data_IF_415060117720
#
_entry.id   IF_415060117720
#
_cell.length_a   1.000
_cell.length_b   1.000
_cell.length_c   1.000
_cell.angle_alpha   90.00
_cell.angle_beta   90.00
_cell.angle_gamma   90.00
#
_symmetry.space_group_name_H-M   'P 1'
#
loop_
_entity.id
_entity.type
_entity.pdbx_description
1 polymer ?
#
# COMPACT_ATOMS: atom_id res chain seq x y z
N UNK A 1 -36.15 -3.50 31.04
CA UNK A 1 -35.13 -2.57 30.17
C UNK A 1 -35.23 -3.37 28.67
N UNK A 2 -35.88 -2.72 27.47
CA UNK A 2 -35.52 -3.94 26.34
C UNK A 2 -34.17 -3.62 25.64
N UNK A 3 -33.75 -4.42 25.94
CA UNK A 3 -32.10 -4.75 25.47
C UNK A 3 -31.65 -4.54 24.48
N UNK A 4 -31.11 -3.25 23.99
CA UNK A 4 -30.68 -2.98 22.56
C UNK A 4 -30.46 -4.08 21.81
N UNK A 5 -30.98 -4.46 20.76
CA UNK A 5 -30.37 -5.49 19.78
C UNK A 5 -30.09 -5.35 18.46
N UNK A 6 -28.66 -5.51 18.72
CA UNK A 6 -28.24 -5.00 17.51
C UNK A 6 -28.89 -6.08 15.81
N UNK A 7 -29.15 -5.30 15.13
CA UNK A 7 -30.01 -5.91 13.38
C UNK A 7 -29.11 -5.97 12.66
N UNK A 8 -29.10 -6.90 11.68
CA UNK A 8 -28.29 -6.58 10.63
C UNK A 8 -28.26 -5.55 9.66
N UNK A 9 -27.37 -5.24 8.79
CA UNK A 9 -27.59 -4.24 8.19
C UNK A 9 -29.37 -4.24 6.75
N UNK A 10 -29.70 -3.14 6.66
CA UNK A 10 -30.82 -3.03 5.81
C UNK A 10 -30.31 -2.65 4.50
N UNK A 11 -30.83 -3.72 3.11
CA UNK A 11 -31.01 -2.94 2.19
C UNK A 11 -31.37 -1.72 1.65
N UNK A 12 -31.13 -0.83 0.99
CA UNK A 12 -31.84 0.31 0.31
C UNK A 12 -32.86 -0.70 -0.61
N UNK A 13 -34.28 -0.22 -0.79
CA UNK A 13 -34.91 -0.34 -1.53
C UNK A 13 -35.06 -0.73 -2.97
N UNK A 14 -35.30 -1.39 -3.53
CA UNK A 14 -35.10 -1.99 -5.00
C UNK A 14 -33.48 -2.57 -5.15
N UNK A 15 -32.76 -2.94 -3.85
CA UNK A 15 -31.36 -3.45 -4.29
C UNK A 15 -31.74 -5.39 -3.39
N UNK A 16 -30.88 -6.01 -3.68
CA UNK A 16 -31.72 -7.41 -3.34
C UNK A 16 -29.92 -7.90 -2.90
N UNK A 17 -29.88 -8.74 -1.89
CA UNK A 17 -28.55 -9.64 -1.61
C UNK A 17 -27.38 -9.92 -2.58
N UNK A 18 -28.30 -10.80 -3.65
CA UNK A 18 -28.24 -11.38 -4.81
C UNK A 18 -27.73 -10.22 -5.91
N UNK A 19 -27.83 -8.94 -6.02
CA UNK A 19 -26.98 -8.25 -6.62
C UNK A 19 -25.92 -7.01 -6.13
N UNK A 20 -25.62 -7.96 -5.18
CA UNK A 20 -24.12 -7.83 -4.13
C UNK A 20 -23.05 -8.26 -4.99
N UNK A 21 -23.23 -9.74 -5.91
CA UNK A 21 -22.63 -10.66 -5.71
C UNK A 21 -21.50 -10.23 -7.24
N UNK A 22 -21.78 -9.09 -7.65
CA UNK A 22 -20.73 -8.57 -9.28
C UNK A 22 -19.82 -8.19 -9.37
N UNK A 23 -18.85 -8.12 -8.55
CA UNK A 23 -17.10 -7.47 -8.54
C UNK A 23 -16.83 -8.62 -8.76
N UNK A 24 -16.54 -9.29 -10.29
CA UNK A 24 -15.78 -9.68 -10.47
C UNK A 24 -14.32 -9.60 -9.49
N UNK A 25 -13.40 -10.48 -8.62
CA UNK A 25 -12.13 -9.57 -8.18
C UNK A 25 -11.18 -9.63 -9.86
N UNK A 26 -10.55 -8.26 -9.75
CA UNK A 26 -10.12 -7.65 -10.76
C UNK A 26 -8.70 -8.17 -10.02
N UNK A 27 -8.43 -9.63 -10.43
CA UNK A 27 -7.28 -10.40 -9.65
C UNK A 27 -5.71 -9.80 -10.12
N UNK A 28 -5.40 -9.49 -8.73
CA UNK A 28 -3.71 -9.08 -8.66
C UNK A 28 -3.23 -9.91 -9.79
N UNK A 29 -2.83 -8.98 -10.89
CA UNK A 29 -1.94 -9.83 -12.02
C UNK A 29 -0.89 -10.95 -11.48
N UNK A 30 -1.23 -12.02 -12.28
CA UNK A 30 -0.16 -13.35 -11.48
C UNK A 30 1.14 -13.01 -12.57
N UNK A 31 1.22 -12.10 -13.23
CA UNK A 31 2.42 -11.33 -14.22
C UNK A 31 3.62 -11.41 -13.34
N UNK A 32 4.52 -11.93 -13.60
CA UNK A 32 5.58 -11.11 -12.70
C UNK A 32 6.37 -10.09 -13.47
N UNK A 33 6.33 -8.51 -13.00
CA UNK A 33 6.30 -7.33 -13.35
C UNK A 33 7.63 -7.25 -13.55
N UNK A 34 8.25 -6.74 -14.62
CA UNK A 34 9.79 -6.44 -14.82
C UNK A 34 9.87 -4.80 -15.52
N UNK A 35 10.94 -4.46 -14.85
CA UNK A 35 11.42 -3.09 -15.82
C UNK A 35 12.74 -2.76 -15.18
N UNK A 36 13.05 -1.23 -15.22
CA UNK A 36 14.48 -0.60 -14.37
C UNK A 36 14.37 -0.16 -13.52
N UNK A 37 15.14 -0.01 -12.85
CA UNK A 37 15.43 0.83 -11.50
C UNK A 37 15.37 2.32 -11.79
N UNK A 38 14.38 3.06 -11.17
CA UNK A 38 14.42 4.25 -10.77
C UNK A 38 15.17 4.78 -9.24
N UNK A 39 16.29 5.41 -8.91
CA UNK A 39 16.72 5.28 -8.05
C UNK A 39 17.11 6.98 -7.23
N UNK A 40 16.53 6.83 -6.23
CA UNK A 40 17.01 7.92 -5.72
C UNK A 40 18.03 8.01 -4.76
N UNK A 41 19.50 8.74 -5.32
CA UNK A 41 20.44 9.16 -4.71
C UNK A 41 20.89 10.23 -3.86
N UNK A 42 21.28 10.26 -2.84
CA UNK A 42 21.34 11.00 -2.14
C UNK A 42 22.51 12.11 -2.71
N UNK A 43 22.49 12.71 -2.96
CA UNK A 43 23.02 14.35 -4.02
C UNK A 43 24.42 14.58 -2.86
N UNK A 44 24.61 14.21 -1.90
CA UNK A 44 25.06 14.94 -0.64
C UNK A 44 26.47 13.03 -0.66
N UNK A 45 25.93 12.26 -1.00
CA UNK A 45 27.11 11.51 -1.40
C UNK A 45 27.47 11.71 -2.99
N UNK A 46 28.45 10.33 -2.96
CA UNK A 46 29.24 10.78 -4.27
C UNK A 46 28.51 9.51 -5.35
N UNK A 47 27.55 10.37 -6.08
CA UNK A 47 26.78 8.98 -6.98
C UNK A 47 27.71 8.42 -8.13
N UNK A 48 27.81 7.50 -8.70
CA UNK A 48 28.60 6.78 -9.43
C UNK A 48 29.86 6.15 -8.49
N UNK A 49 30.25 6.53 -7.19
CA UNK A 49 31.31 5.63 -6.65
C UNK A 49 30.95 4.75 -5.81
N UNK A 50 31.83 4.12 -5.34
CA UNK A 50 31.35 3.24 -4.03
C UNK A 50 31.19 3.61 -3.25
N UNK A 51 31.16 5.23 -2.65
CA UNK A 51 30.27 5.54 -1.52
C UNK A 51 28.85 6.46 -1.90
N UNK A 52 28.37 6.17 -3.03
CA UNK A 52 27.24 6.48 -3.26
C UNK A 52 26.36 5.58 -2.38
N UNK A 53 25.07 6.56 -1.93
CA UNK A 53 23.87 6.32 -1.20
C UNK A 53 22.68 6.64 -1.73
N UNK A 54 21.37 5.75 -1.39
CA UNK A 54 20.25 6.00 -1.19
C UNK A 54 19.48 7.02 -0.75
N UNK A 55 19.20 7.78 -0.87
CA UNK A 55 18.22 8.95 -0.53
C UNK A 55 17.28 8.48 0.78
N UNK A 56 17.50 8.79 2.17
CA UNK A 56 16.92 8.27 3.08
C UNK A 56 16.10 9.63 3.20
N UNK A 57 15.10 9.04 4.53
CA UNK A 57 14.07 9.94 4.45
C UNK A 57 13.25 10.75 3.28
N UNK A 58 12.67 9.78 2.14
CA UNK A 58 12.08 10.95 1.48
C UNK A 58 10.62 10.99 1.86
N UNK A 59 10.16 12.26 2.45
CA UNK A 59 8.38 12.49 3.02
C UNK A 59 7.52 12.43 1.83
N UNK A 60 6.61 12.63 2.29
CA UNK A 60 5.03 12.68 1.39
C UNK A 60 5.05 14.28 0.51
N UNK A 61 5.53 15.09 0.84
CA UNK A 61 5.43 16.30 0.66
C UNK A 61 6.59 15.84 -0.27
N UNK A 62 7.71 15.29 -0.62
CA UNK A 62 8.60 14.92 -1.74
C UNK A 62 8.01 14.27 -2.37
N UNK A 63 7.36 13.41 -2.45
CA UNK A 63 6.69 12.43 -3.07
C UNK A 63 5.53 13.54 -3.55
N UNK A 64 4.64 13.91 -3.08
CA UNK A 64 3.79 14.75 -3.57
C UNK A 64 3.36 15.84 -2.77
N UNK A 65 3.70 17.37 -3.48
CA UNK A 65 3.51 18.50 -2.67
C UNK A 65 1.94 18.63 -2.28
N UNK A 66 2.17 19.72 -1.23
CA UNK A 66 0.56 19.83 -0.74
C UNK A 66 -0.02 20.85 -1.77
N UNK A 67 0.08 21.73 -2.66
CA UNK A 67 -0.15 22.23 -3.26
C UNK A 67 -0.84 21.61 -4.44
N UNK A 68 -0.10 20.21 -4.89
CA UNK A 68 -0.33 19.29 -5.74
C UNK A 68 -1.64 18.18 -5.09
N UNK A 69 -1.96 18.45 -3.74
CA UNK A 69 -2.79 17.58 -3.49
C UNK A 69 -4.28 18.39 -3.00
N UNK A 70 -4.39 19.41 -4.19
CA UNK A 70 -5.83 19.98 -3.90
C UNK A 70 -6.70 20.20 -5.10
N UNK A 71 -7.88 19.78 -5.25
CA UNK A 71 -8.73 19.95 -6.72
C UNK A 71 -9.74 20.62 -6.27
N UNK A 72 -10.33 21.31 -7.40
CA UNK A 72 -11.62 21.98 -7.25
C UNK A 72 -13.00 20.95 -8.05
N UNK A 73 -12.53 19.86 -8.74
CA UNK A 73 -13.33 19.16 -9.11
C UNK A 73 -12.95 17.39 -8.99
N UNK A 74 -13.95 16.59 -9.11
CA UNK A 74 -14.05 15.52 -9.11
C UNK A 74 -13.40 14.76 -10.43
N UNK A 75 -13.40 15.82 -11.80
CA UNK A 75 -13.18 15.32 -12.79
C UNK A 75 -11.92 14.92 -13.34
N UNK A 76 -11.12 16.32 -12.70
CA UNK A 76 -9.48 16.81 -12.65
C UNK A 76 -9.31 16.53 -11.70
N UNK A 77 -9.13 15.43 -10.66
CA UNK A 77 -9.26 15.07 -9.05
C UNK A 77 -7.75 14.69 -9.06
N UNK A 78 -7.62 13.83 -10.27
CA UNK A 78 -6.22 13.29 -10.25
C UNK A 78 -4.96 14.18 -10.88
N UNK A 79 -5.09 14.89 -11.80
CA UNK A 79 -4.20 15.56 -12.50
C UNK A 79 -2.91 16.21 -12.03
N UNK A 80 -3.49 17.18 -11.07
CA UNK A 80 -2.31 17.81 -9.80
C UNK A 80 -1.37 16.45 -9.20
N UNK A 81 -2.06 15.69 -8.50
CA UNK A 81 -1.41 14.81 -7.37
C UNK A 81 -0.62 13.94 -8.69
N UNK A 82 -1.03 13.37 -10.13
CA UNK A 82 0.03 12.73 -11.28
C UNK A 82 1.40 13.51 -11.44
N UNK A 83 0.67 14.79 -11.77
CA UNK A 83 2.33 15.65 -12.18
C UNK A 83 2.73 16.20 -11.25
N UNK A 84 2.25 16.28 -9.90
CA UNK A 84 3.36 16.38 -8.31
C UNK A 84 4.10 15.48 -7.80
N UNK A 85 3.64 14.05 -8.58
CA UNK A 85 4.98 12.73 -8.16
C UNK A 85 6.28 13.35 -8.38
N UNK A 86 7.26 13.52 -7.25
CA UNK A 86 8.47 13.14 -7.35
C UNK A 86 8.68 14.73 -8.17
N UNK A 87 7.87 15.68 -8.48
CA UNK A 87 8.12 16.84 -8.75
C UNK A 87 9.71 17.70 -8.78
N UNK A 88 10.09 17.96 -7.66
CA UNK A 88 11.03 18.25 -6.83
C UNK A 88 12.53 17.77 -6.78
N UNK A 89 11.99 16.26 -6.71
CA UNK A 89 12.97 15.64 -6.07
C UNK A 89 13.67 14.87 -7.24
N UNK A 90 12.42 14.13 -8.37
CA UNK A 90 12.71 13.83 -9.76
C UNK A 90 12.23 14.49 -11.05
N UNK A 91 12.41 15.37 -11.36
CA UNK A 91 11.70 15.67 -12.26
C UNK A 91 10.70 15.60 -13.53
N UNK A 92 11.72 14.58 -14.29
CA UNK A 92 11.40 13.58 -15.04
C UNK A 92 10.72 12.24 -14.86
N UNK A 93 10.35 11.99 -13.40
CA UNK A 93 9.81 10.34 -12.95
C UNK A 93 8.70 10.56 -14.14
N UNK A 94 7.55 11.10 -14.29
CA UNK A 94 6.78 11.03 -15.18
C UNK A 94 7.47 10.15 -16.53
N UNK A 95 8.13 10.87 -16.83
CA UNK A 95 8.64 11.00 -18.47
C UNK A 95 9.47 9.53 -18.67
N UNK A 96 10.48 9.36 -17.23
CA UNK A 96 11.01 8.08 -17.22
C UNK A 96 10.31 6.72 -17.09
N UNK A 97 8.87 6.89 -16.25
CA UNK A 97 7.86 6.07 -16.05
C UNK A 97 7.27 5.35 -17.50
N UNK A 98 6.77 6.15 -18.12
CA UNK A 98 6.26 6.40 -19.33
C UNK A 98 7.87 5.76 -20.54
N UNK A 99 8.71 5.96 -20.07
CA UNK A 99 9.71 5.11 -20.70
C UNK A 99 10.40 4.06 -20.47
N UNK A 100 9.52 3.09 -19.77
CA UNK A 100 9.63 1.72 -19.49
C UNK A 100 10.05 1.53 -18.03
N UNK A 101 10.82 2.25 -17.00
CA UNK A 101 10.99 2.24 -16.18
C UNK A 101 10.43 2.53 -14.91
N UNK A 102 10.07 1.55 -13.66
CA UNK A 102 9.09 1.01 -13.25
C UNK A 102 8.85 0.73 -11.62
N UNK A 103 10.52 0.44 -11.39
CA UNK A 103 11.12 0.27 -10.08
C UNK A 103 11.78 1.15 -9.28
N UNK A 104 10.98 1.79 -8.83
CA UNK A 104 11.52 2.89 -7.57
C UNK A 104 12.55 2.55 -6.57
N UNK A 105 13.61 2.66 -6.39
CA UNK A 105 14.43 2.57 -5.51
C UNK A 105 14.59 4.20 -4.43
N UNK A 106 14.22 3.24 -3.10
CA UNK A 106 14.72 4.15 -2.41
C UNK A 106 15.56 4.05 -0.67
N UNK A 107 15.97 4.86 0.10
CA UNK A 107 16.95 4.18 1.13
C UNK A 107 15.88 3.80 2.28
N UNK A 108 16.42 4.48 3.63
CA UNK A 108 15.85 4.17 4.53
C UNK A 108 14.46 5.17 4.90
N UNK A 109 13.28 5.00 5.69
CA UNK A 109 12.21 6.01 5.86
C UNK A 109 11.71 6.51 4.77
N UNK A 110 11.67 6.05 3.39
CA UNK A 110 11.00 6.42 2.52
C UNK A 110 9.15 6.56 2.98
N UNK A 111 8.49 7.45 2.78
CA UNK A 111 7.65 7.62 2.65
C UNK A 111 6.63 8.13 3.85
N UNK A 112 7.90 8.68 4.80
CA UNK A 112 7.30 8.49 6.33
C UNK A 112 6.46 10.27 6.42
N UNK A 113 5.87 10.77 7.21
CA UNK A 113 5.44 12.39 7.23
C UNK A 113 3.71 11.56 6.91
N UNK A 114 3.28 12.65 6.73
CA UNK A 114 1.56 12.73 6.50
C UNK A 114 1.23 11.78 5.75
N UNK A 115 -0.55 11.67 6.25
CA UNK A 115 -1.51 10.60 5.96
C UNK A 115 -2.15 11.02 4.31
N UNK A 116 -1.00 11.59 3.65
CA UNK A 116 -1.89 11.80 1.54
C UNK A 116 -1.89 10.65 1.16
N UNK A 117 -3.29 10.03 0.74
CA UNK A 117 -3.25 9.01 -0.20
C UNK A 117 -3.04 9.49 -1.54
N UNK A 118 -2.80 10.63 -1.26
CA UNK A 118 -2.45 10.98 -3.49
C UNK A 118 -0.98 10.63 -3.15
N UNK A 119 -0.36 10.28 -2.32
CA UNK A 119 1.37 9.90 -2.17
C UNK A 119 1.20 8.65 -3.69
N UNK A 120 0.63 7.50 -2.70
CA UNK A 120 0.56 6.41 -3.66
C UNK A 120 -0.42 6.07 -4.87
N UNK A 121 -1.74 7.12 -4.79
CA UNK A 121 -2.19 7.40 -6.20
C UNK A 121 -1.55 8.10 -7.32
N UNK A 122 -1.17 9.06 -6.67
CA UNK A 122 -0.24 9.51 -8.03
C UNK A 122 0.55 8.45 -8.58
N UNK A 123 1.51 8.23 -7.89
CA UNK A 123 2.52 6.86 -8.53
C UNK A 123 2.04 5.74 -8.89
N UNK A 124 0.94 5.17 -8.80
CA UNK A 124 0.26 3.90 -9.44
C UNK A 124 -0.35 4.65 -10.63
N UNK A 125 -1.16 6.06 -10.51
CA UNK A 125 -1.58 6.44 -11.66
C UNK A 125 -0.25 6.77 -12.69
N UNK A 126 0.52 7.58 -12.46
CA UNK A 126 1.29 7.93 -13.47
C UNK A 126 2.20 6.13 -14.18
N UNK A 127 2.25 4.81 -13.74
CA UNK A 127 2.10 4.03 -14.06
C UNK A 127 1.69 3.07 -14.86
N UNK A 128 0.06 3.61 -13.83
CA UNK A 128 -1.35 3.04 -14.99
C UNK A 128 -1.45 3.75 -16.65
N UNK A 129 -1.00 5.33 -16.65
CA UNK A 129 -1.02 5.99 -17.87
C UNK A 129 -0.36 5.40 -18.93
N UNK A 130 0.77 4.68 -18.86
CA UNK A 130 1.88 3.81 -19.26
C UNK A 130 1.46 2.67 -19.73
N UNK A 131 0.49 2.14 -19.28
CA UNK A 131 0.14 0.48 -19.04
C UNK A 131 1.01 -0.04 -18.35
N UNK A 132 1.84 0.12 -16.89
CA UNK A 132 2.91 -0.57 -16.50
C UNK A 132 2.46 -0.67 -15.20
N UNK A 133 2.89 -1.72 -14.63
CA UNK A 133 2.76 -1.88 -12.72
C UNK A 133 4.15 -1.19 -12.14
N UNK A 134 3.54 -0.70 -11.28
CA UNK A 134 5.05 -0.12 -10.45
C UNK A 134 5.12 -0.35 -9.04
N UNK A 135 6.56 -0.57 -9.05
CA UNK A 135 7.09 -2.02 -7.95
C UNK A 135 7.80 -0.54 -6.68
N UNK A 136 7.38 -0.10 -5.76
CA UNK A 136 8.65 0.38 -5.02
C UNK A 136 9.14 -0.49 -3.84
N UNK A 137 10.32 -0.37 -4.09
CA UNK A 137 11.11 -0.98 -3.08
C UNK A 137 12.45 -0.10 -2.14
N UNK A 138 12.02 0.15 -0.64
CA UNK A 138 12.44 0.57 0.21
C UNK A 138 13.20 0.06 1.24
N UNK A 139 14.65 0.52 1.58
CA UNK A 139 15.32 -0.19 2.94
C UNK A 139 14.62 -0.62 3.96
N UNK A 140 15.23 0.37 5.24
CA UNK A 140 13.77 0.36 6.33
C UNK A 140 13.15 1.17 6.95
N UNK A 141 12.10 0.58 7.21
CA UNK A 141 11.25 1.71 8.30
C UNK A 141 10.66 2.59 7.12
N UNK A 142 9.72 1.62 6.04
CA UNK A 142 9.36 2.70 5.44
C UNK A 142 7.53 2.90 6.29
N UNK A 143 7.05 4.05 5.94
CA UNK A 143 6.24 4.48 6.56
C UNK A 143 4.90 4.14 6.56
N UNK A 144 4.34 3.16 7.41
CA UNK A 144 3.39 2.94 7.68
C UNK A 144 2.33 2.93 6.70
N UNK A 145 1.94 4.85 6.84
CA UNK A 145 0.67 4.93 6.23
C UNK A 145 0.93 4.61 4.77
N UNK A 146 1.92 5.19 4.27
CA UNK A 146 1.68 5.13 2.74
C UNK A 146 1.54 3.32 2.72
N UNK A 147 2.55 2.85 3.00
CA UNK A 147 2.63 1.23 2.91
C UNK A 147 0.63 0.83 3.16
N UNK A 148 0.19 0.86 3.62
CA UNK A 148 -0.91 0.56 4.11
C UNK A 148 -1.94 1.11 2.65
N UNK A 149 -1.79 2.70 2.69
CA UNK A 149 -2.43 3.03 1.39
C UNK A 149 -1.90 2.50 0.04
N UNK A 150 -0.51 2.12 -0.06
CA UNK A 150 -0.75 1.43 -1.21
C UNK A 150 -1.22 0.16 -1.43
N UNK A 151 -1.25 -0.49 -0.57
CA UNK A 151 -1.77 -1.70 -0.65
C UNK A 151 -3.20 -1.94 -0.72
N UNK A 152 -4.05 -0.71 -0.16
CA UNK A 152 -5.67 -0.62 -0.25
C UNK A 152 -5.53 -0.50 -2.02
N UNK A 153 -4.81 1.14 -2.33
CA UNK A 153 -4.56 1.26 -4.07
C UNK A 153 -4.18 0.24 -4.57
N UNK A 154 -4.07 -1.15 -4.37
CA UNK A 154 -3.09 -1.59 -5.15
C UNK A 154 -1.57 -1.69 -5.80
N UNK A 155 -0.88 -0.45 -5.60
CA UNK A 155 0.45 -0.35 -5.76
C UNK A 155 1.09 -1.24 -4.61
N UNK A 156 2.47 -1.66 -5.58
CA UNK A 156 2.98 -2.54 -5.06
C UNK A 156 4.28 -1.84 -4.48
N UNK A 157 4.24 -2.54 -3.08
CA UNK A 157 5.41 -1.98 -1.97
C UNK A 157 6.48 -3.05 -1.80
N UNK A 158 7.18 -2.92 -1.49
CA UNK A 158 8.59 -3.89 -1.27
C UNK A 158 9.56 -2.89 -0.28
N UNK A 159 9.64 -3.91 1.20
CA UNK A 159 10.69 -3.69 2.14
C UNK A 159 12.08 -4.52 2.22
N UNK A 160 13.04 -4.27 1.13
CA UNK A 160 14.46 -4.99 1.45
C UNK A 160 15.38 -4.44 1.48
N UNK A 161 16.39 -4.22 2.50
CA UNK A 161 17.31 -3.60 2.13
C UNK A 161 18.67 -4.40 1.83
N UNK A 162 18.34 -5.40 1.36
CA UNK A 162 19.42 -5.98 0.76
C UNK A 162 19.82 -5.80 -1.03
N UNK A 163 18.39 -5.78 -1.48
CA UNK A 163 17.68 -5.19 -2.77
C UNK A 163 18.35 -3.29 -2.78
N UNK A 164 17.97 -3.17 -2.06
CA UNK A 164 18.24 -1.16 -1.92
C UNK A 164 19.78 -1.03 -2.19
N UNK A 165 20.38 -1.98 -1.53
CA UNK A 165 22.14 -1.86 -1.42
C UNK A 165 22.79 -2.45 -2.43
N UNK A 166 22.31 -3.14 -3.10
CA UNK A 166 22.85 -3.94 -4.42
C UNK A 166 22.43 -3.03 -5.91
N UNK A 167 21.13 -2.81 -5.48
CA UNK A 167 20.67 -1.84 -6.89
C UNK A 167 21.89 -0.59 -7.16
N UNK A 168 21.89 -0.61 -8.98
CA UNK A 168 22.68 0.59 -9.78
C UNK A 168 21.40 0.60 -10.58
N UNK A 169 22.23 2.36 -11.29
CA UNK A 169 21.39 2.79 -12.48
C UNK A 169 21.24 2.04 -13.79
N UNK A 170 19.97 1.84 -14.15
CA UNK A 170 20.05 1.23 -15.01
C UNK A 170 19.56 -0.80 -14.83
N UNK A 171 19.91 -1.43 -13.41
CA UNK A 171 19.43 -2.58 -13.60
C UNK A 171 17.55 -2.81 -13.40
N UNK A 172 18.22 -3.94 -14.06
CA UNK A 172 16.71 -4.41 -14.47
C UNK A 172 16.23 -5.32 -13.40
N UNK A 173 14.94 -5.34 -12.88
CA UNK A 173 14.52 -6.06 -11.44
C UNK A 173 13.19 -6.87 -12.24
N UNK A 174 12.93 -7.79 -11.25
CA UNK A 174 11.56 -8.37 -11.54
C UNK A 174 10.86 -8.57 -10.23
N UNK A 175 9.58 -8.79 -10.30
CA UNK A 175 8.77 -9.10 -9.06
C UNK A 175 7.49 -9.71 -9.29
N UNK A 176 8.04 -10.56 -8.44
CA UNK A 176 6.35 -11.45 -8.42
C UNK A 176 5.42 -11.37 -7.36
N UNK A 177 4.44 -11.16 -7.94
CA UNK A 177 3.08 -10.74 -7.05
C UNK A 177 2.63 -11.49 -5.98
N UNK A 178 2.42 -12.81 -6.48
CA UNK A 178 2.07 -13.89 -5.85
C UNK A 178 3.25 -14.57 -4.92
N UNK A 179 4.41 -14.24 -4.96
CA UNK A 179 5.57 -15.08 -4.10
C UNK A 179 5.62 -13.68 -3.09
N UNK A 180 6.03 -12.65 -3.86
CA UNK A 180 6.87 -11.65 -3.14
C UNK A 180 7.97 -11.75 -3.07
N UNK A 181 8.71 -12.97 -4.07
CA UNK A 181 10.37 -12.99 -4.45
C UNK A 181 10.42 -11.17 -5.73
N UNK A 182 11.51 -10.99 -4.95
CA UNK A 182 12.07 -9.43 -5.76
C UNK A 182 13.52 -10.32 -6.08
N UNK A 183 13.94 -9.90 -7.80
CA UNK A 183 14.65 -10.29 -8.43
C UNK A 183 15.80 -9.08 -9.17
N UNK A 184 16.90 -8.65 -8.56
CA UNK A 184 17.53 -8.14 -9.35
C UNK A 184 18.17 -8.73 -10.49
N UNK A 185 17.80 -8.88 -11.78
CA UNK A 185 18.17 -10.03 -12.96
C UNK A 185 19.60 -9.27 -13.31
N UNK A 186 20.08 -7.90 -13.18
CA UNK A 186 21.43 -7.73 -14.01
C UNK A 186 22.27 -7.93 -12.95
N UNK A 187 21.92 -8.05 -11.75
CA UNK A 187 22.95 -8.45 -10.76
C UNK A 187 22.70 -10.16 -10.08
N UNK A 188 21.90 -10.88 -11.06
CA UNK A 188 22.27 -12.31 -10.62
C UNK A 188 21.11 -12.50 -8.93
N UNK A 189 20.97 -11.46 -8.26
CA UNK A 189 20.62 -12.00 -6.98
C UNK A 189 19.01 -12.01 -6.53
N UNK A 190 18.35 -13.06 -5.81
CA UNK A 190 16.78 -13.20 -5.31
C UNK A 190 17.45 -12.40 -3.79
N UNK A 191 16.47 -12.17 -3.68
CA UNK A 191 15.84 -11.08 -2.51
C UNK A 191 14.43 -11.86 -1.81
N UNK A 192 14.29 -11.92 -0.47
CA UNK A 192 13.19 -12.30 0.21
C UNK A 192 12.75 -10.96 0.97
N UNK A 193 11.70 -10.18 0.25
CA UNK A 193 11.26 -8.96 1.47
C UNK A 193 10.95 -9.35 2.63
N UNK A 194 10.73 -8.34 3.53
CA UNK A 194 10.08 -8.38 4.78
C UNK A 194 8.50 -9.21 4.67
N UNK A 195 8.41 -9.81 5.61
CA UNK A 195 6.79 -11.02 5.54
C UNK A 195 6.00 -9.55 6.01
N UNK A 196 4.56 -9.59 5.06
CA UNK A 196 3.63 -9.39 5.45
C UNK A 196 2.60 -9.56 6.59
N UNK A 197 1.96 -9.17 7.07
CA UNK A 197 0.84 -9.37 7.93
C UNK A 197 0.00 -10.42 7.62
N UNK A 198 -0.99 -11.26 8.20
CA UNK A 198 -2.55 -11.71 7.26
C UNK A 198 -3.27 -10.99 6.51
N UNK A 199 -3.03 -9.85 7.42
CA UNK A 199 -4.15 -8.59 6.99
C UNK A 199 -3.50 -8.19 5.86
N UNK A 200 -2.67 -7.79 5.87
CA UNK A 200 -1.88 -7.11 4.61
C UNK A 200 -1.79 -7.92 3.33
N UNK A 201 -1.11 -9.34 3.63
CA UNK A 201 -1.44 -10.19 2.51
C UNK A 201 -3.05 -10.72 1.65
N UNK A 202 -3.90 -10.49 2.84
CA UNK A 202 -5.25 -10.33 2.58
C UNK A 202 -5.68 -9.48 1.74
N UNK A 203 -5.34 -7.90 1.86
CA UNK A 203 -6.07 -6.87 0.81
C UNK A 203 -4.95 -6.46 0.10
N UNK A 204 -3.84 -6.72 -0.01
CA UNK A 204 -2.82 -7.03 -1.44
C UNK A 204 -3.63 -8.36 -2.36
N UNK A 205 -3.80 -9.49 -1.96
CA UNK A 205 -4.47 -10.09 -2.78
C UNK A 205 -5.56 -10.20 -3.42
N UNK A 206 -6.47 -9.36 -2.75
CA UNK A 206 -8.11 -8.91 -3.29
C UNK A 206 -8.16 -8.00 -4.11
N UNK A 207 -6.67 -7.17 -4.59
CA UNK A 207 -7.00 -6.35 -4.95
C UNK A 207 -7.10 -5.07 -3.90
N UNK A 208 -7.07 -4.63 -2.77
CA UNK A 208 -7.09 -3.51 -2.24
C UNK A 208 -8.70 -3.32 -1.50
N UNK A 209 -8.38 -2.89 0.09
CA UNK A 209 -9.72 -3.13 0.85
C UNK A 209 -10.66 -2.43 -0.07
N UNK A 210 -11.06 -1.83 -1.18
CA UNK A 210 -12.22 -2.08 -1.46
C UNK A 210 -13.22 -3.02 -1.76
N UNK A 211 -12.93 -4.30 -2.20
CA UNK A 211 -12.80 -5.61 -2.64
C UNK A 211 -13.42 -6.10 -1.38
N UNK A 212 -12.27 -6.18 -0.37
CA UNK A 212 -12.51 -6.81 1.00
C UNK A 212 -13.94 -6.27 1.34
N UNK A 213 -13.70 -5.08 1.82
CA UNK A 213 -15.06 -3.93 2.19
C UNK A 213 -17.09 -4.02 1.38
N UNK A 214 -16.19 -4.47 0.16
CA UNK A 214 -17.98 -5.41 -0.50
C UNK A 214 -18.18 -6.63 -0.06
N UNK A 215 -17.09 -7.81 0.24
CA UNK A 215 -17.23 -8.52 0.36
C UNK A 215 -18.29 -8.51 1.99
N UNK A 216 -17.44 -7.79 2.80
CA UNK A 216 -17.69 -7.68 4.34
C UNK A 216 -19.30 -7.00 4.56
N UNK A 217 -19.96 -6.09 3.31
CA UNK A 217 -20.94 -5.29 3.55
C UNK A 217 -21.64 -6.66 3.14
N UNK A 218 -21.82 -7.76 2.33
CA UNK A 218 -22.63 -8.94 1.96
C UNK A 218 -22.70 -9.82 3.52
N UNK A 219 -21.60 -10.01 4.10
CA UNK A 219 -21.89 -10.48 5.52
C UNK A 219 -22.62 -9.85 6.13
N UNK A 220 -22.60 -8.31 6.43
CA UNK A 220 -23.16 -7.55 7.33
C UNK A 220 -24.63 -7.37 7.30
N UNK A 221 -25.40 -8.03 6.07
CA UNK A 221 -26.75 -8.37 5.62
C UNK A 221 -27.21 -9.60 6.56
N UNK A 222 -26.38 -10.45 6.03
CA UNK A 222 -26.65 -12.26 6.31
C UNK A 222 -26.79 -12.37 7.86
N UNK A 223 -25.36 -11.91 7.93
CA UNK A 223 -25.06 -12.33 9.26
C UNK A 223 -25.48 -10.94 10.71
N UNK A 224 -26.22 -12.10 11.65
CA UNK A 224 -26.83 -10.85 12.96
C UNK A 224 -25.30 -11.10 14.02
N UNK A 225 -25.49 -9.35 14.18
CA UNK A 225 -24.26 -8.70 14.80
C UNK A 225 -24.47 -9.55 16.22
N UNK A 226 -23.07 -10.21 16.67
CA UNK A 226 -22.80 -10.19 17.90
C UNK A 226 -21.77 -9.35 18.42
N UNK A 227 -22.08 -8.95 19.93
CA UNK A 227 -21.53 -8.51 20.56
C UNK A 227 -20.24 -9.38 21.96
N UNK A 228 -19.59 -9.56 21.49
CA UNK A 228 -18.68 -10.80 22.72
C UNK A 228 -17.56 -10.01 23.71
N UNK A 229 -17.93 -10.16 24.73
CA UNK A 229 -17.44 -9.38 25.60
C UNK A 229 -16.25 -10.38 26.21
N UNK A 230 -15.30 -9.79 26.73
CA UNK A 230 -14.44 -10.37 26.84
C UNK A 230 -14.99 -11.01 28.50
N UNK A 231 -14.38 -12.86 29.14
CA UNK A 231 -14.30 -12.91 29.90
C UNK A 231 -14.11 -11.86 31.39
N UNK A 232 -15.03 -12.14 32.43
CA UNK A 232 -14.90 -10.83 33.60
C UNK A 232 -13.49 -11.05 34.21
N UNK A 233 -13.63 -12.36 34.60
CA UNK A 233 -11.93 -12.60 35.01
C UNK A 233 -10.85 -11.72 34.28
N UNK A 234 -10.48 -12.18 32.79
CA UNK A 234 -9.52 -11.44 31.99
C UNK A 234 -10.13 -9.71 32.09
N UNK A 235 -10.94 -9.35 31.89
CA UNK A 235 -11.60 -7.93 31.71
C UNK A 235 -11.02 -7.08 32.96
N UNK A 236 -11.31 -7.48 33.93
CA UNK A 236 -10.61 -7.06 35.62
C UNK A 236 -9.30 -6.79 35.44
N UNK A 237 -8.84 -7.36 34.69
CA UNK A 237 -6.62 -7.22 34.37
C UNK A 237 -6.54 -6.51 33.47
N UNK A 238 -7.31 -6.33 32.12
CA UNK A 238 -6.99 -5.50 30.88
C UNK A 238 -7.08 -4.09 31.39
N UNK A 239 -5.93 -3.15 31.06
CA UNK A 239 -5.85 -1.79 31.17
C UNK A 239 -6.99 -1.02 30.05
N UNK A 240 -7.08 0.30 30.37
CA UNK A 240 -7.76 0.53 29.40
C UNK A 240 -7.70 0.32 27.50
N UNK A 241 -6.67 0.59 27.33
CA UNK A 241 -5.72 0.29 26.50
C UNK A 241 -6.06 -0.87 25.48
N UNK A 242 -6.34 -2.06 26.50
CA UNK A 242 -6.05 -3.74 25.65
C UNK A 242 -7.68 -3.49 25.38
N UNK A 243 -8.88 -3.35 26.87
CA UNK A 243 -10.16 -3.11 26.57
C UNK A 243 -10.52 -2.31 25.13
N UNK A 244 -9.90 -1.36 25.14
CA UNK A 244 -10.07 -0.42 23.71
C UNK A 244 -9.85 -1.77 22.30
N UNK A 245 -8.76 -1.98 22.44
CA UNK A 245 -8.57 -3.25 21.37
C UNK A 245 -9.11 -4.28 21.01
N UNK A 246 -9.87 -4.71 22.29
CA UNK A 246 -10.27 -5.96 22.75
C UNK A 246 -12.06 -5.66 21.78
N UNK A 247 -12.31 -4.75 22.20
CA UNK A 247 -13.50 -3.85 21.80
C UNK A 247 -13.85 -3.58 20.30
N UNK A 248 -12.19 -2.94 19.50
CA UNK A 248 -12.03 -2.62 18.33
C UNK A 248 -11.47 -4.22 17.94
N UNK A 249 -11.64 -4.70 17.97
CA UNK A 249 -10.67 -6.20 16.81
C UNK A 249 -11.52 -6.54 15.98
N UNK A 250 -10.73 -6.52 14.97
CA UNK A 250 -10.96 -7.18 13.64
C UNK A 250 -10.99 -8.78 13.40
N UNK A 251 -9.63 -9.08 13.80
CA UNK A 251 -9.62 -10.55 13.90
C UNK A 251 -10.49 -10.50 15.30
N UNK A 252 -11.69 -11.37 15.22
CA UNK A 252 -12.48 -12.10 16.39
C UNK A 252 -11.57 -13.02 17.87
N UNK A 253 -10.83 -13.82 17.14
CA UNK A 253 -10.16 -14.72 17.53
C UNK A 253 -8.89 -14.60 18.53
N UNK A 254 -8.34 -13.37 17.56
CA UNK A 254 -7.15 -12.73 19.04
C UNK A 254 -7.49 -11.79 20.15
N UNK A 255 -6.36 -13.10 20.85
CA UNK A 255 -6.42 -12.00 22.38
C UNK A 255 -5.44 -11.03 22.69
N UNK A 256 -6.05 -9.73 23.37
CA UNK A 256 -4.93 -8.84 23.54
C UNK A 256 -3.57 -9.91 24.44
N UNK A 257 -2.57 -9.16 23.77
CA UNK A 257 -0.95 -9.63 24.30
C UNK A 257 -0.77 -8.78 25.73
#
# INVERSE_FOLDING_TARGET
>A
MKMHTIEPARLKEGVSAASLMESAVAGSSSTVIRGTALIFWDPKSLPGTRFAKKLDAIDTDQITPAADCVSESLETLDEKWKAGSFRYLMPDFRARVHSGQNFVIAGDRFAIGSSREMSPAGLKSVADEAGLELVVVAANNMGDIFRRNSFNLGLHVVQSPEAVADAQDGDAFSFDPVTRRLRNETQGNDYSPVPLSAKEEEIRRSGGIFTVGRNELKKSVLTKPSVDWPDPADARRMTSTEQVIWAHRVDKDQRPA
#
